data_IF_356006808916
#
_entry.id   IF_356006808916
#
_cell.length_a   1.000
_cell.length_b   1.000
_cell.length_c   1.000
_cell.angle_alpha   90.00
_cell.angle_beta   90.00
_cell.angle_gamma   90.00
#
_symmetry.space_group_name_H-M   'P 1'
#
loop_
_entity.id
_entity.type
_entity.pdbx_description
1 polymer ?
#
# COMPACT_ATOMS: atom_id res chain seq x y z
N UNK A 1 -7.75 4.04 16.59
CA UNK A 1 -7.74 3.38 15.59
C UNK A 1 -7.18 4.80 14.47
N UNK A 2 -6.72 4.45 13.42
CA UNK A 2 -6.09 5.32 12.37
C UNK A 2 -6.47 4.73 10.92
N UNK A 3 -6.91 5.40 10.16
CA UNK A 3 -7.17 4.78 8.65
C UNK A 3 -6.20 5.56 7.76
N UNK A 4 -6.20 4.86 6.32
CA UNK A 4 -4.69 5.38 5.50
C UNK A 4 -5.71 4.92 4.33
N UNK A 5 -5.75 6.43 3.57
CA UNK A 5 -5.76 5.70 2.18
C UNK A 5 -4.73 6.43 1.42
N UNK A 6 -3.98 5.70 0.20
CA UNK A 6 -3.44 5.93 0.02
C UNK A 6 -3.16 5.80 -1.84
N UNK A 7 -3.09 6.97 -2.98
CA UNK A 7 -2.87 6.42 -4.04
C UNK A 7 -1.61 6.86 -4.87
N UNK A 8 -0.84 6.20 -5.48
CA UNK A 8 0.11 6.12 -6.57
C UNK A 8 -0.07 5.92 -7.54
N UNK A 9 0.29 6.81 -9.13
CA UNK A 9 0.89 6.92 -10.20
C UNK A 9 2.38 6.34 -10.52
N UNK A 10 2.84 6.02 -11.07
CA UNK A 10 4.61 5.55 -11.56
C UNK A 10 4.49 5.50 -12.67
N UNK A 11 5.62 6.46 -13.63
CA UNK A 11 5.40 6.30 -15.47
C UNK A 11 6.79 5.83 -15.84
N UNK A 12 6.87 4.97 -16.61
CA UNK A 12 8.14 4.36 -16.26
C UNK A 12 8.00 4.71 -18.73
N UNK A 13 7.57 5.65 -19.11
CA UNK A 13 7.16 5.65 -20.54
C UNK A 13 8.75 6.02 -21.50
N UNK A 14 9.66 6.58 -20.30
CA UNK A 14 10.89 6.46 -20.84
C UNK A 14 12.22 5.49 -20.57
N UNK A 15 11.50 4.68 -20.23
CA UNK A 15 12.23 3.16 -20.04
C UNK A 15 11.82 2.18 -21.15
N UNK A 16 10.35 1.57 -21.48
CA UNK A 16 9.54 1.43 -22.08
C UNK A 16 8.30 1.51 -22.70
N UNK A 17 8.22 1.61 -23.80
CA UNK A 17 6.72 2.52 -24.07
C UNK A 17 5.50 2.03 -23.59
N UNK A 18 4.40 3.16 -22.93
CA UNK A 18 3.47 2.96 -22.16
C UNK A 18 3.25 2.03 -21.02
N UNK A 19 4.17 2.26 -20.64
CA UNK A 19 4.28 1.21 -19.31
C UNK A 19 3.88 2.40 -17.98
N UNK A 20 2.43 2.21 -17.39
CA UNK A 20 2.27 3.13 -15.98
C UNK A 20 1.54 2.06 -15.19
N UNK A 21 1.83 2.30 -13.91
CA UNK A 21 1.56 1.42 -12.54
C UNK A 21 1.10 2.60 -11.54
N UNK A 22 -0.59 2.26 -11.82
CA UNK A 22 -1.38 2.48 -10.87
C UNK A 22 -1.17 1.65 -9.73
N UNK A 23 -1.69 2.33 -8.61
CA UNK A 23 -1.66 1.69 -6.93
C UNK A 23 -2.31 2.23 -6.13
N UNK A 24 -3.36 1.51 -5.60
CA UNK A 24 -3.82 2.27 -4.50
C UNK A 24 -3.82 1.51 -3.17
N UNK A 25 -3.90 1.62 -1.68
CA UNK A 25 -3.69 1.04 -1.01
C UNK A 25 -4.76 1.43 0.03
N UNK A 26 -5.26 0.40 0.84
CA UNK A 26 -6.15 0.91 2.03
C UNK A 26 -5.45 0.03 3.55
N UNK A 27 -5.55 1.29 4.34
CA UNK A 27 -4.79 1.02 5.59
C UNK A 27 -5.86 1.00 6.83
N UNK A 28 -5.29 -0.08 7.94
CA UNK A 28 -6.00 0.19 9.16
C UNK A 28 -4.59 0.37 10.21
N UNK A 29 -4.65 0.95 10.78
CA UNK A 29 -3.74 1.17 11.70
C UNK A 29 -3.92 1.22 13.37
N UNK A 30 -4.07 0.18 14.23
CA UNK A 30 -4.31 -0.19 15.69
C UNK A 30 -3.40 0.20 16.63
N UNK A 31 -3.46 1.11 17.03
CA UNK A 31 -2.36 1.27 18.44
C UNK A 31 -3.23 0.58 19.64
N UNK A 32 -2.54 -0.61 20.15
CA UNK A 32 -3.08 -1.23 21.26
C UNK A 32 -2.63 -0.31 22.30
N UNK A 33 -1.19 0.55 22.19
CA UNK A 33 -1.21 1.50 23.81
C UNK A 33 -0.13 2.16 22.69
N UNK A 34 0.79 3.37 23.60
CA UNK A 34 1.57 4.69 22.91
C UNK A 34 3.12 3.34 22.39
N UNK A 35 3.49 2.19 22.42
CA UNK A 35 4.19 1.71 22.35
C UNK A 35 4.26 0.38 21.12
N UNK A 36 2.82 0.18 20.86
CA UNK A 36 2.47 -1.43 20.28
C UNK A 36 1.68 -0.77 19.18
N UNK A 37 1.81 -1.17 17.65
CA UNK A 37 0.66 -0.77 17.20
C UNK A 37 0.84 -2.61 16.26
N UNK A 38 -0.52 -2.40 15.73
CA UNK A 38 -0.94 -3.18 14.65
C UNK A 38 -0.93 -2.74 13.22
N UNK A 39 -0.86 -3.10 12.24
CA UNK A 39 -1.23 -2.44 10.49
C UNK A 39 -1.81 -3.48 9.97
N UNK A 40 -2.76 -3.59 9.04
CA UNK A 40 -3.16 -4.20 8.16
C UNK A 40 -3.58 -3.33 6.77
N UNK A 41 -2.86 -3.99 5.49
CA UNK A 41 -3.22 -3.16 4.27
C UNK A 41 -3.63 -3.75 3.37
N UNK A 42 -4.49 -3.70 2.51
CA UNK A 42 -4.48 -4.00 1.30
C UNK A 42 -4.59 -3.33 0.03
N UNK A 43 -3.28 -3.91 -0.35
CA UNK A 43 -3.08 -2.82 -1.92
C UNK A 43 -3.41 -3.38 -3.21
N UNK A 44 -3.67 -2.59 -4.14
CA UNK A 44 -3.68 -3.21 -5.86
C UNK A 44 -2.97 -2.66 -6.44
N UNK A 45 -2.57 -3.00 -7.50
CA UNK A 45 -1.43 -2.31 -8.58
C UNK A 45 -1.89 -2.88 -10.01
N UNK A 46 -1.97 -2.23 -10.87
CA UNK A 46 -2.63 -2.55 -12.39
C UNK A 46 -1.40 -2.06 -13.28
N UNK A 47 -1.15 -3.16 -14.03
CA UNK A 47 -0.09 -2.42 -15.09
C UNK A 47 -0.76 -2.71 -16.21
N UNK A 48 -1.49 -2.24 -17.37
CA UNK A 48 -2.08 -2.65 -18.38
C UNK A 48 -3.47 -3.08 -18.39
N UNK A 49 -2.86 -4.63 -18.55
CA UNK A 49 -4.12 -5.90 -18.28
C UNK A 49 -3.90 -6.52 -16.96
N UNK A 50 -2.78 -6.42 -16.49
CA UNK A 50 -2.50 -7.17 -15.49
C UNK A 50 -2.50 -6.69 -14.03
N UNK A 51 -3.27 -7.38 -13.12
CA UNK A 51 -3.37 -7.38 -12.07
C UNK A 51 -2.79 -8.12 -10.60
N UNK A 52 -2.21 -7.17 -9.69
CA UNK A 52 -1.90 -7.62 -8.02
C UNK A 52 -2.45 -7.22 -6.98
N UNK A 53 -2.72 -7.89 -6.25
CA UNK A 53 -3.65 -7.75 -5.16
C UNK A 53 -2.21 -8.33 -3.70
N UNK A 54 -2.01 -7.18 -3.18
CA UNK A 54 -1.33 -7.59 -1.60
C UNK A 54 -1.91 -7.45 -0.26
N UNK A 55 -2.27 -8.40 0.35
CA UNK A 55 -2.52 -8.19 1.68
C UNK A 55 -1.19 -8.49 2.97
N UNK A 56 -0.85 -6.98 3.22
CA UNK A 56 0.11 -6.86 4.05
C UNK A 56 -0.28 -7.06 6.01
N UNK A 57 0.34 -7.58 6.57
CA UNK A 57 0.26 -7.39 8.50
C UNK A 57 1.45 -6.73 8.64
N UNK A 58 1.55 -6.09 9.83
CA UNK A 58 2.62 -5.53 10.19
C UNK A 58 2.09 -4.82 11.72
N UNK A 59 3.22 -5.64 12.46
CA UNK A 59 3.28 -5.69 14.08
C UNK A 59 4.47 -5.02 14.08
N UNK A 60 4.22 -4.09 15.70
CA UNK A 60 5.45 -2.68 15.51
C UNK A 60 5.27 -2.47 17.04
N UNK A 61 6.85 -2.58 17.36
CA UNK A 61 6.87 -2.51 18.82
C UNK A 61 8.10 -0.87 18.84
N UNK A 62 7.69 -0.10 19.37
CA UNK A 62 8.44 1.45 19.88
C UNK A 62 8.79 1.29 21.29
N UNK A 63 10.21 1.37 21.59
CA UNK A 63 10.75 1.60 22.89
C UNK A 63 11.68 2.98 23.56
#
# INVERSE_FOLDING_TARGET
WEAVLRWSNLDFSDLTPNQEIDTWTVGLNWYLNKNIRVMLNYSNAELNDDNVDVIATRFQLAF
#
